data_IF_524728018101
#
_entry.id   IF_524728018101
#
_cell.length_a   1.000
_cell.length_b   1.000
_cell.length_c   1.000
_cell.angle_alpha   90.00
_cell.angle_beta   90.00
_cell.angle_gamma   90.00
#
_symmetry.space_group_name_H-M   'P 1'
#
loop_
_entity.id
_entity.type
_entity.pdbx_description
1 polymer ?
#
# COMPACT_ATOMS: atom_id res chain seq x y z
N UNK A 1 -4.14 -12.63 -4.59
CA UNK A 1 -3.01 -12.85 -4.54
C UNK A 1 -2.61 -12.42 -3.34
N UNK A 2 -1.86 -13.05 -2.23
CA UNK A 2 -1.53 -12.23 -0.77
C UNK A 2 -0.28 -11.31 -0.95
N UNK A 3 -0.34 -10.29 -0.57
CA UNK A 3 1.41 -9.72 -1.25
C UNK A 3 2.14 -10.84 0.02
N UNK A 4 3.63 -10.85 -0.50
CA UNK A 4 4.59 -11.92 -0.10
C UNK A 4 5.32 -11.41 1.46
N UNK A 5 5.43 -12.59 1.81
CA UNK A 5 6.22 -12.33 3.10
C UNK A 5 7.51 -11.30 3.22
N UNK A 6 7.65 -10.34 4.25
CA UNK A 6 9.11 -9.52 4.44
C UNK A 6 10.06 -10.45 4.61
N UNK A 7 11.26 -10.07 4.00
CA UNK A 7 12.78 -10.69 4.47
C UNK A 7 12.92 -10.52 5.38
N UNK A 8 14.30 -11.06 6.02
CA UNK A 8 14.83 -10.86 7.03
C UNK A 8 15.40 -9.01 7.34
N UNK A 9 15.08 -8.09 6.63
CA UNK A 9 15.32 -6.35 6.70
C UNK A 9 14.28 -5.64 7.06
N UNK A 10 12.75 -6.24 6.89
CA UNK A 10 11.90 -5.86 6.87
C UNK A 10 10.92 -5.24 5.60
N UNK A 11 11.54 -5.67 4.42
CA UNK A 11 10.96 -5.27 2.81
C UNK A 11 10.71 -5.96 2.75
N UNK A 12 9.33 -5.69 1.60
CA UNK A 12 8.79 -6.96 0.62
C UNK A 12 10.48 -6.80 -0.44
N UNK A 13 10.42 -8.56 -0.30
CA UNK A 13 11.13 -8.88 -2.06
C UNK A 13 11.23 -8.14 -3.15
N UNK A 14 12.37 -8.22 -3.58
CA UNK A 14 12.61 -7.28 -4.93
C UNK A 14 11.66 -7.55 -5.97
N UNK A 15 10.33 -7.05 -6.33
CA UNK A 15 9.74 -6.87 -7.48
C UNK A 15 8.29 -5.94 -7.23
N UNK A 16 7.61 -5.77 -8.34
CA UNK A 16 6.16 -5.26 -8.12
C UNK A 16 5.24 -6.25 -8.19
N UNK A 17 4.93 -6.30 -6.78
CA UNK A 17 3.78 -7.19 -6.01
C UNK A 17 2.61 -6.96 -6.22
N UNK A 18 1.61 -7.63 -6.48
CA UNK A 18 0.15 -7.05 -6.87
C UNK A 18 -0.60 -7.37 -5.51
N UNK A 19 -1.43 -6.32 -5.12
CA UNK A 19 -2.18 -6.38 -4.01
C UNK A 19 -3.94 -5.44 -4.58
N UNK A 20 -4.50 -5.64 -3.22
CA UNK A 20 -5.44 -4.98 -3.51
C UNK A 20 -5.77 -4.16 -2.25
N UNK A 21 -6.05 -2.92 -2.77
CA UNK A 21 -5.97 -1.37 -1.25
C UNK A 21 -6.35 -2.40 0.17
N UNK A 22 -7.20 -3.11 -0.07
CA UNK A 22 -7.58 -3.60 1.31
C UNK A 22 -7.01 -4.30 1.50
N UNK A 23 -5.67 -5.63 1.13
CA UNK A 23 -4.62 -6.14 1.42
C UNK A 23 -3.30 -4.98 1.92
N UNK A 24 -3.23 -3.74 1.77
CA UNK A 24 -2.57 -2.66 1.65
C UNK A 24 -2.45 -2.24 2.97
N UNK A 25 -3.84 -1.89 3.15
CA UNK A 25 -4.50 -1.08 4.75
C UNK A 25 -4.38 -2.50 5.48
N UNK A 26 -4.78 -3.16 5.47
CA UNK A 26 -4.20 -4.20 6.32
C UNK A 26 -2.98 -4.41 7.41
N UNK A 27 -2.02 -4.83 6.12
CA UNK A 27 -0.81 -4.88 6.20
C UNK A 27 -0.12 -3.54 6.61
N UNK A 28 -0.38 -2.90 6.36
CA UNK A 28 0.55 -1.50 5.92
C UNK A 28 -0.03 0.02 6.98
N UNK A 29 -0.95 -0.05 7.46
CA UNK A 29 -1.96 0.81 7.79
C UNK A 29 -2.14 0.59 9.24
N UNK A 30 -2.56 -0.98 9.70
CA UNK A 30 -2.82 -0.77 11.04
C UNK A 30 -1.98 -0.46 11.80
N UNK A 31 -0.44 0.23 12.04
CA UNK A 31 0.19 0.74 13.02
C UNK A 31 -0.70 2.19 13.32
N UNK A 32 -1.16 2.53 14.07
CA UNK A 32 -1.92 3.52 15.10
C UNK A 32 -0.37 4.93 14.70
N UNK A 33 -0.82 6.12 14.83
CA UNK A 33 -0.14 6.77 14.21
C UNK A 33 -0.13 7.60 12.64
N UNK A 34 1.28 7.72 12.29
CA UNK A 34 1.89 7.97 11.12
C UNK A 34 1.16 7.43 10.25
N UNK A 35 1.38 6.25 9.96
CA UNK A 35 0.72 5.00 9.80
C UNK A 35 -0.91 4.95 8.87
N UNK A 36 -1.41 5.35 10.14
CA UNK A 36 -2.66 5.78 9.96
C UNK A 36 -3.15 7.01 9.09
N UNK A 37 -2.28 7.92 9.40
CA UNK A 37 -2.86 8.95 8.63
C UNK A 37 -2.23 9.12 7.36
N UNK A 38 -0.73 8.50 6.86
CA UNK A 38 -0.45 8.07 5.16
C UNK A 38 -1.57 6.90 4.98
N UNK A 39 -2.40 6.36 5.56
CA UNK A 39 -3.27 5.53 5.35
C UNK A 39 -4.24 5.59 4.36
N UNK A 40 -5.38 6.74 5.64
CA UNK A 40 -6.18 7.76 5.02
C UNK A 40 -5.69 8.57 4.19
N UNK A 41 -4.95 9.31 3.74
CA UNK A 41 -4.50 9.84 2.39
C UNK A 41 -4.45 9.14 1.39
N UNK A 42 -3.78 8.21 1.45
CA UNK A 42 -3.55 6.78 0.56
C UNK A 42 -4.97 6.41 -0.30
N UNK A 43 -6.05 6.47 0.54
CA UNK A 43 -7.22 5.80 0.61
C UNK A 43 -8.28 6.47 -0.56
N UNK A 44 -7.79 7.93 -0.10
CA UNK A 44 -8.31 8.94 -0.08
C UNK A 44 -7.70 10.15 -2.31
N UNK A 45 -6.64 9.73 -1.96
CA UNK A 45 -5.94 9.77 -3.39
C UNK A 45 -6.36 8.32 -4.52
N UNK A 46 -6.50 7.11 -4.31
CA UNK A 46 -6.84 6.25 -4.60
C UNK A 46 -7.98 6.58 -5.46
N UNK A 47 -8.98 7.00 -4.40
CA UNK A 47 -10.57 6.93 -4.60
C UNK A 47 -10.70 8.22 -5.73
N UNK A 48 -10.10 9.23 -5.34
CA UNK A 48 -10.09 10.08 -6.22
C UNK A 48 -9.40 10.29 -7.65
N UNK A 49 -8.22 9.28 -7.79
CA UNK A 49 -7.55 8.68 -9.17
C UNK A 49 -8.45 7.88 -9.81
N UNK A 50 -9.22 6.75 -9.11
CA UNK A 50 -10.37 5.96 -9.21
C UNK A 50 -11.59 6.66 -10.39
N UNK A 51 -11.88 7.62 -9.90
CA UNK A 51 -13.20 8.24 -10.00
C UNK A 51 -12.93 8.97 -11.20
N UNK A 52 -11.58 9.21 -11.89
CA UNK A 52 -11.46 10.10 -13.19
C UNK A 52 -11.91 8.51 -14.26
N UNK A 53 -11.51 7.12 -13.91
CA UNK A 53 -12.04 6.60 -14.67
C UNK A 53 -10.97 6.43 -15.57
N UNK A 54 -9.67 6.83 -15.44
CA UNK A 54 -8.26 7.15 -16.40
C UNK A 54 -7.29 6.36 -15.41
N UNK A 55 -7.32 5.94 -14.24
CA UNK A 55 -6.10 4.55 -13.25
C UNK A 55 -5.55 3.65 -13.90
N UNK A 56 -4.97 3.55 -14.73
CA UNK A 56 -4.38 2.29 -15.36
C UNK A 56 -3.42 1.81 -14.18
N UNK A 57 -3.09 2.39 -13.34
CA UNK A 57 -2.17 1.25 -12.43
C UNK A 57 -1.55 2.34 -11.07
N UNK A 58 -1.47 1.85 -9.70
CA UNK A 58 -1.47 2.66 -8.75
C UNK A 58 -0.65 2.02 -7.96
N UNK A 59 0.83 2.38 -8.13
CA UNK A 59 2.36 2.02 -7.19
C UNK A 59 2.39 2.37 -5.86
N UNK A 60 2.51 1.99 -4.98
CA UNK A 60 2.87 2.37 -3.99
C UNK A 60 4.40 1.66 -3.25
N UNK A 61 5.60 2.78 -2.90
CA UNK A 61 6.66 2.41 -2.65
C UNK A 61 7.13 3.03 -0.63
N UNK A 62 8.12 2.66 -0.66
CA UNK A 62 9.20 3.62 0.13
C UNK A 62 8.85 3.39 1.36
N UNK A 63 8.77 3.60 2.18
CA UNK A 63 9.07 3.66 3.85
C UNK A 63 7.74 2.88 4.34
N UNK A 64 6.59 3.55 3.59
CA UNK A 64 5.14 2.80 4.06
C UNK A 64 4.89 1.40 3.70
N UNK A 65 5.85 1.01 2.94
CA UNK A 65 5.37 -0.96 2.53
C UNK A 65 6.26 -1.45 2.98
N UNK A 66 6.68 -1.21 4.59
CA UNK A 66 7.89 -1.71 4.88
C UNK A 66 7.06 -2.58 6.35
N UNK A 67 8.01 -3.55 7.34
CA UNK A 67 6.95 -3.76 8.42
C UNK A 67 7.32 -2.59 9.51
#
# INVERSE_FOLDING_TARGET
MPLPDFDASGDLPLDVHRGTMNEVIQRFGSAGGQRGVCTLRLSHVHELAKRTGHLQRFIIFGSYVTA
#
